data_IF_280215856416
#
_entry.id   IF_280215856416
#
_cell.length_a   1.000
_cell.length_b   1.000
_cell.length_c   1.000
_cell.angle_alpha   90.00
_cell.angle_beta   90.00
_cell.angle_gamma   90.00
#
_symmetry.space_group_name_H-M   'P 1'
#
loop_
_entity.id
_entity.type
_entity.pdbx_description
1 polymer ?
#
# COMPACT_ATOMS: atom_id res chain seq x y z
N UNK A 1 -11.67 -6.58 58.60
CA UNK A 1 -12.86 -6.80 57.53
C UNK A 1 -12.26 -5.95 56.06
N UNK A 2 -11.59 -6.60 55.40
CA UNK A 2 -11.04 -5.72 53.99
C UNK A 2 -11.79 -6.68 52.94
N UNK A 3 -12.61 -6.07 52.35
CA UNK A 3 -12.96 -6.66 50.73
C UNK A 3 -12.11 -6.83 49.80
N UNK A 4 -11.76 -7.74 49.48
CA UNK A 4 -11.16 -8.21 48.45
C UNK A 4 -12.18 -7.91 46.83
N UNK A 5 -11.69 -6.46 45.75
CA UNK A 5 -12.17 -6.66 44.76
C UNK A 5 -11.87 -7.53 43.68
N UNK A 6 -12.83 -8.52 42.76
CA UNK A 6 -12.51 -9.22 42.33
C UNK A 6 -12.30 -8.40 40.76
N UNK A 7 -11.11 -8.20 40.21
CA UNK A 7 -10.82 -7.84 38.59
C UNK A 7 -11.41 -8.76 37.90
N UNK A 8 -12.31 -8.18 36.81
CA UNK A 8 -13.20 -8.98 35.67
C UNK A 8 -12.33 -8.67 34.79
N UNK A 9 -11.58 -9.97 33.99
CA UNK A 9 -11.04 -10.22 32.98
C UNK A 9 -11.66 -9.67 31.77
N UNK A 10 -10.71 -9.28 30.85
CA UNK A 10 -11.62 -8.44 29.45
C UNK A 10 -12.36 -9.76 28.96
N UNK A 11 -13.25 -9.53 28.18
CA UNK A 11 -14.51 -10.16 27.31
C UNK A 11 -13.51 -10.36 26.52
N UNK A 12 -13.96 -11.70 25.90
CA UNK A 12 -13.53 -12.62 24.44
C UNK A 12 -14.47 -11.63 23.75
N UNK A 13 -13.54 -11.44 22.16
CA UNK A 13 -14.40 -10.98 21.23
C UNK A 13 -15.40 -11.82 20.88
N UNK A 14 -16.90 -11.60 20.64
CA UNK A 14 -17.62 -12.49 19.84
C UNK A 14 -17.32 -12.90 18.86
N UNK A 15 -17.45 -14.30 18.79
CA UNK A 15 -17.08 -14.93 17.42
C UNK A 15 -17.50 -14.50 16.04
N UNK A 16 -17.07 -14.18 15.14
CA UNK A 16 -16.86 -13.33 14.26
C UNK A 16 -18.06 -14.17 13.15
N UNK A 17 -19.13 -14.06 12.29
CA UNK A 17 -19.97 -14.36 11.80
C UNK A 17 -19.42 -14.21 10.22
N UNK A 18 -18.63 -15.28 10.13
CA UNK A 18 -18.43 -15.66 8.44
C UNK A 18 -20.00 -15.34 7.91
N UNK A 19 -19.88 -14.36 6.64
CA UNK A 19 -20.31 -13.72 5.46
C UNK A 19 -21.08 -15.15 4.86
N UNK A 20 -21.44 -15.98 5.13
CA UNK A 20 -21.76 -16.89 3.98
C UNK A 20 -21.82 -16.40 2.37
N UNK A 21 -20.83 -17.50 1.44
CA UNK A 21 -20.60 -16.78 0.09
C UNK A 21 -22.10 -17.05 -0.74
N UNK A 22 -23.06 -16.28 -0.55
CA UNK A 22 -23.75 -16.07 -1.46
C UNK A 22 -23.43 -15.72 -2.67
N UNK A 23 -24.38 -16.26 -3.73
CA UNK A 23 -23.66 -15.64 -4.70
C UNK A 23 -24.19 -14.04 -5.20
N UNK A 24 -22.85 -13.29 -5.29
CA UNK A 24 -22.58 -11.87 -5.72
C UNK A 24 -23.20 -11.57 -6.52
N UNK A 25 -24.27 -10.03 -6.41
CA UNK A 25 -25.13 -9.72 -7.73
C UNK A 25 -23.63 -9.01 -8.32
N UNK A 26 -22.81 -9.00 -7.77
CA UNK A 26 -21.93 -7.99 -8.40
C UNK A 26 -20.73 -8.48 -9.20
N UNK A 27 -20.94 -9.69 -9.31
CA UNK A 27 -19.54 -10.24 -10.49
C UNK A 27 -18.42 -9.94 -10.08
N UNK A 28 -17.93 -9.34 -8.44
CA UNK A 28 -16.71 -9.50 -7.87
C UNK A 28 -16.75 -11.25 -7.47
N UNK A 29 -15.23 -12.20 -7.64
CA UNK A 29 -15.14 -12.95 -7.34
C UNK A 29 -13.75 -12.70 -6.07
N UNK A 30 -13.71 -13.35 -4.62
CA UNK A 30 -12.65 -13.10 -3.96
C UNK A 30 -11.64 -13.56 -4.34
N UNK A 31 -10.63 -12.83 -4.19
CA UNK A 31 -8.84 -13.73 -4.36
C UNK A 31 -8.08 -13.96 -3.12
N UNK A 32 -7.69 -15.14 -3.23
CA UNK A 32 -7.47 -15.37 -1.78
C UNK A 32 -6.06 -14.96 -1.48
N UNK A 33 -5.68 -14.85 -0.26
CA UNK A 33 -4.31 -14.55 0.15
C UNK A 33 -2.76 -15.31 -0.56
N UNK A 34 -1.99 -14.95 -1.11
CA UNK A 34 -0.99 -15.57 -2.10
C UNK A 34 -1.60 -15.70 -3.33
N UNK A 35 -2.65 -15.39 -3.57
CA UNK A 35 -3.03 -15.91 -5.27
C UNK A 35 -3.16 -14.77 -5.87
N UNK A 36 -2.65 -15.44 -7.59
CA UNK A 36 -1.83 -14.76 -8.36
C UNK A 36 -3.46 -14.06 -9.29
N UNK A 37 -3.57 -12.85 -10.11
CA UNK A 37 -4.64 -12.79 -10.89
C UNK A 37 -3.67 -11.96 -11.96
N UNK A 38 -4.11 -11.57 -12.94
CA UNK A 38 -3.69 -11.33 -14.06
C UNK A 38 -4.73 -9.98 -14.50
N UNK A 39 -4.12 -8.52 -14.59
CA UNK A 39 -4.95 -7.19 -14.53
C UNK A 39 -4.19 -6.21 -15.58
N UNK A 40 -4.00 -5.42 -16.33
CA UNK A 40 -4.30 -4.95 -17.34
C UNK A 40 -2.58 -5.25 -18.07
N UNK A 41 -2.34 -6.61 -18.32
CA UNK A 41 -1.79 -7.61 -18.92
C UNK A 41 -0.60 -7.82 -18.01
N UNK A 42 -0.40 -7.66 -16.38
CA UNK A 42 0.31 -7.68 -15.86
C UNK A 42 -0.13 -8.95 -14.58
N UNK A 43 0.68 -10.08 -14.06
CA UNK A 43 0.73 -10.55 -12.86
C UNK A 43 0.70 -9.77 -11.67
N UNK A 44 -0.02 -10.09 -10.63
CA UNK A 44 -0.03 -9.64 -9.48
C UNK A 44 -0.62 -11.14 -8.56
N UNK A 45 -0.23 -10.43 -7.20
CA UNK A 45 -0.17 -10.97 -5.99
C UNK A 45 -0.76 -10.76 -4.95
N UNK A 46 -1.94 -11.64 -4.30
CA UNK A 46 -3.22 -10.43 -3.48
C UNK A 46 -1.74 -10.85 -2.22
N UNK A 47 -2.02 -9.87 -1.44
CA UNK A 47 -1.73 -9.42 0.31
C UNK A 47 -2.59 -9.12 1.10
N UNK A 48 -3.21 -9.52 1.61
CA UNK A 48 -4.81 -9.61 2.40
C UNK A 48 -4.72 -10.61 3.62
N UNK A 49 -5.73 -9.35 4.57
CA UNK A 49 -5.67 -10.31 6.09
C UNK A 49 -6.64 -11.00 6.26
N UNK A 50 -7.79 -10.79 5.29
CA UNK A 50 -9.81 -11.05 5.59
C UNK A 50 -10.20 -11.59 4.03
N UNK A 51 -11.10 -13.03 3.74
CA UNK A 51 -11.14 -13.20 2.95
C UNK A 51 -12.26 -12.17 2.54
N UNK A 52 -12.44 -11.69 0.92
CA UNK A 52 -12.86 -10.72 0.40
C UNK A 52 -12.02 -9.49 0.58
N UNK A 53 -10.99 -9.15 1.16
CA UNK A 53 -10.24 -7.82 1.14
C UNK A 53 -9.68 -7.35 0.33
N UNK A 54 -9.10 -8.50 -1.41
CA UNK A 54 -9.17 -8.24 -2.57
C UNK A 54 -10.39 -8.59 -3.17
N UNK A 55 -10.75 -8.38 -4.32
CA UNK A 55 -11.46 -8.95 -5.06
C UNK A 55 -11.51 -8.73 -6.54
N UNK A 56 -11.96 -9.71 -7.39
CA UNK A 56 -11.91 -9.13 -8.62
C UNK A 56 -13.63 -9.42 -9.75
N UNK A 57 -13.27 -9.00 -11.10
CA UNK A 57 -14.75 -9.48 -11.72
C UNK A 57 -13.81 -9.65 -13.49
N UNK A 58 -14.70 -9.66 -13.89
CA UNK A 58 -14.26 -10.35 -15.47
C UNK A 58 -14.35 -8.93 -16.21
N UNK A 59 -14.35 -7.82 -16.08
CA UNK A 59 -14.02 -6.52 -16.59
C UNK A 59 -12.89 -5.74 -16.08
N UNK A 60 -11.92 -6.73 -15.67
CA UNK A 60 -10.42 -5.97 -15.04
C UNK A 60 -11.00 -4.74 -14.18
N UNK A 61 -12.09 -4.94 -13.18
CA UNK A 61 -11.99 -4.05 -11.82
C UNK A 61 -11.55 -5.02 -10.77
N UNK A 62 -11.10 -4.69 -9.81
CA UNK A 62 -10.29 -4.76 -8.74
C UNK A 62 -11.18 -3.81 -7.60
N UNK A 63 -11.85 -4.66 -6.37
CA UNK A 63 -12.20 -3.81 -5.47
C UNK A 63 -11.06 -4.26 -4.31
N UNK A 64 -10.99 -3.64 -3.43
CA UNK A 64 -10.43 -3.57 -1.89
C UNK A 64 -10.94 -3.20 -0.75
N UNK A 65 -11.11 -4.15 0.10
CA UNK A 65 -11.47 -3.61 1.10
C UNK A 65 -10.87 -3.97 2.44
N UNK A 66 -10.85 -3.24 3.18
CA UNK A 66 -10.13 -3.55 5.12
C UNK A 66 -10.36 -2.60 6.34
N UNK A 67 -10.53 -3.73 6.94
CA UNK A 67 -10.73 -2.90 8.85
C UNK A 67 -9.81 -2.95 9.20
N UNK A 68 -10.25 -1.79 10.64
CA UNK A 68 -9.32 -2.21 11.98
C UNK A 68 -9.13 -3.57 12.19
N UNK A 69 -8.25 -4.30 12.21
CA UNK A 69 -7.45 -5.70 12.41
C UNK A 69 -7.19 -6.02 11.21
N UNK A 70 -7.71 -6.03 10.04
CA UNK A 70 -7.35 -6.70 8.74
C UNK A 70 -5.91 -6.36 8.12
N UNK A 71 -5.54 -7.74 8.90
CA UNK A 71 -3.54 -7.42 8.46
C UNK A 71 -3.30 -9.07 8.04
N UNK A 72 -2.20 -8.65 7.14
CA UNK A 72 -1.59 -10.00 6.95
C UNK A 72 -0.54 -10.41 8.04
N UNK A 73 -0.12 -11.91 7.96
CA UNK A 73 -0.03 -12.42 9.15
C UNK A 73 0.99 -11.65 9.65
N UNK A 74 1.88 -11.39 8.63
CA UNK A 74 3.34 -10.87 8.78
C UNK A 74 3.65 -9.18 9.22
N UNK A 75 2.69 -8.60 9.04
CA UNK A 75 1.82 -7.32 9.67
C UNK A 75 1.95 -7.17 11.00
N UNK A 76 2.39 -6.16 12.06
CA UNK A 76 2.72 -5.62 12.83
C UNK A 76 0.81 -5.36 13.06
N UNK A 77 0.43 -5.52 14.28
CA UNK A 77 -1.07 -5.20 14.74
C UNK A 77 -1.24 -4.08 14.22
N UNK A 78 -0.37 -2.68 14.70
CA UNK A 78 -0.50 -1.35 14.16
C UNK A 78 -1.17 -1.08 12.90
N UNK A 79 -1.07 -2.16 11.70
CA UNK A 79 -0.94 -2.11 10.28
C UNK A 79 -2.26 -2.65 9.33
N UNK A 80 -3.18 -2.55 8.54
CA UNK A 80 -4.10 -2.77 8.04
C UNK A 80 -3.93 -3.26 6.63
N UNK A 81 -4.42 -4.24 5.86
CA UNK A 81 -3.52 -4.55 4.27
C UNK A 81 -4.39 -5.37 3.65
N UNK A 82 -5.09 -4.86 2.27
CA UNK A 82 -5.36 -5.92 1.28
C UNK A 82 -4.94 -4.89 -0.46
N UNK A 83 -4.04 -6.16 -0.52
CA UNK A 83 -3.04 -4.80 -1.38
C UNK A 83 -3.09 -5.97 -2.69
N UNK A 84 -2.49 -5.62 -3.93
CA UNK A 84 -1.86 -6.30 -5.15
C UNK A 84 -0.71 -5.99 -4.98
N UNK A 85 0.47 -6.93 -4.86
CA UNK A 85 1.64 -6.66 -5.11
C UNK A 85 2.49 -6.87 -6.81
N UNK A 86 2.14 -6.28 -7.77
CA UNK A 86 3.05 -6.64 -8.94
C UNK A 86 3.87 -7.39 -9.09
N UNK A 87 4.21 -8.27 -9.92
CA UNK A 87 4.92 -9.05 -10.18
C UNK A 87 6.01 -9.00 -11.13
N UNK A 88 5.78 -8.12 -12.27
CA UNK A 88 6.86 -7.18 -12.60
C UNK A 88 7.51 -6.34 -12.22
N UNK A 89 9.39 -6.59 -12.07
CA UNK A 89 10.35 -6.01 -11.72
C UNK A 89 10.51 -5.08 -12.72
N UNK A 90 11.06 -3.59 -12.32
CA UNK A 90 11.59 -2.76 -13.25
C UNK A 90 12.90 -2.63 -12.92
N UNK A 91 13.90 -2.66 -13.54
CA UNK A 91 15.23 -2.21 -13.57
C UNK A 91 15.56 -0.73 -12.87
N UNK A 92 16.25 0.11 -12.41
CA UNK A 92 17.07 1.21 -12.34
C UNK A 92 17.05 1.76 -13.48
N UNK A 93 16.22 3.15 -13.85
CA UNK A 93 16.52 3.69 -14.74
C UNK A 93 15.05 3.34 -15.95
N UNK A 94 14.49 1.73 -15.28
CA UNK A 94 13.38 1.82 -16.09
C UNK A 94 12.17 2.40 -16.13
N UNK A 95 11.80 3.08 -16.96
CA UNK A 95 10.27 4.01 -16.75
C UNK A 95 9.04 2.71 -16.59
N UNK A 96 7.97 2.97 -15.62
CA UNK A 96 7.24 2.55 -14.83
C UNK A 96 5.71 3.28 -15.08
N UNK A 97 5.09 3.10 -15.78
CA UNK A 97 3.76 3.89 -16.27
C UNK A 97 2.35 3.22 -15.86
N UNK A 98 1.79 3.49 -15.17
CA UNK A 98 0.65 2.93 -14.53
C UNK A 98 -0.67 4.12 -14.67
N UNK A 99 -1.65 3.55 -15.12
CA UNK A 99 -3.30 4.91 -15.28
C UNK A 99 -4.28 3.78 -15.24
N UNK A 100 -5.29 4.90 -14.55
CA UNK A 100 -6.81 3.98 -14.67
C UNK A 100 -7.49 4.99 -13.76
N UNK A 101 -8.76 4.42 -13.32
CA UNK A 101 -9.06 5.69 -12.52
C UNK A 101 -9.87 4.09 -10.75
N UNK A 102 -9.82 5.34 -9.87
CA UNK A 102 -10.10 4.40 -8.67
C UNK A 102 -11.65 5.66 -8.31
N UNK A 103 -12.10 5.05 -7.47
CA UNK A 103 -13.74 5.27 -6.49
C UNK A 103 -12.87 5.09 -4.95
N UNK A 104 -13.25 5.48 -4.21
CA UNK A 104 -13.21 5.36 -2.23
C UNK A 104 -14.34 5.40 -2.30
N UNK A 105 -15.35 4.12 -1.44
CA UNK A 105 -16.46 4.40 -0.92
C UNK A 105 -16.94 5.66 -0.07
N UNK A 106 -17.85 6.10 -0.16
CA UNK A 106 -18.56 7.44 0.57
C UNK A 106 -18.50 6.80 2.23
N UNK A 107 -18.97 5.59 2.61
CA UNK A 107 -18.66 4.70 3.88
C UNK A 107 -17.20 5.03 4.26
N UNK A 108 -16.42 4.87 3.35
CA UNK A 108 -14.69 4.82 3.98
C UNK A 108 -14.45 5.66 5.32
N UNK A 109 -13.77 5.56 6.15
CA UNK A 109 -13.23 6.40 7.27
C UNK A 109 -11.98 5.59 7.33
N UNK A 110 -11.35 7.01 7.63
CA UNK A 110 -9.45 6.72 7.80
C UNK A 110 -9.21 7.83 9.34
N UNK A 111 -9.83 7.30 9.83
CA UNK A 111 -9.66 8.44 11.33
C UNK A 111 -8.75 7.49 12.27
N UNK A 112 -7.54 7.99 12.81
CA UNK A 112 -6.34 7.45 13.54
C UNK A 112 -5.64 6.48 12.84
N UNK A 113 -5.63 6.33 11.54
CA UNK A 113 -4.68 6.06 10.48
C UNK A 113 -3.23 7.27 10.48
N UNK A 114 -2.55 6.95 10.56
CA UNK A 114 -0.93 8.28 9.78
C UNK A 114 -0.98 8.42 8.47
N UNK A 115 -1.12 7.20 7.89
CA UNK A 115 -1.06 7.24 6.67
C UNK A 115 -1.70 6.00 6.16
N UNK A 116 -2.93 6.33 4.76
CA UNK A 116 -3.51 5.31 3.85
C UNK A 116 -2.76 5.29 2.39
N UNK A 117 -1.87 4.30 2.02
CA UNK A 117 -1.36 4.01 0.76
C UNK A 117 -2.65 3.35 -0.22
N UNK A 118 -2.59 3.80 -1.27
CA UNK A 118 -3.68 3.39 -2.59
C UNK A 118 -2.50 2.92 -3.36
N UNK A 119 -1.63 3.47 -3.63
CA UNK A 119 -0.53 2.74 -5.02
C UNK A 119 0.98 3.40 -4.18
N UNK A 120 1.65 2.44 -4.47
CA UNK A 120 2.96 2.96 -3.94
C UNK A 120 3.89 1.98 -5.43
N UNK A 121 5.17 2.56 -5.39
CA UNK A 121 6.25 1.89 -5.85
C UNK A 121 7.60 1.47 -4.74
N UNK A 122 7.40 0.54 -5.17
CA UNK A 122 7.95 -0.66 -3.45
C UNK A 122 9.35 -0.57 -4.59
N UNK A 123 10.68 -0.76 -3.79
CA UNK A 123 12.13 -1.40 -3.58
C UNK A 123 11.90 -3.30 -3.83
N UNK A 124 12.62 -3.78 -4.58
CA UNK A 124 12.85 -4.81 -3.82
C UNK A 124 13.39 -5.28 -2.16
N UNK A 125 12.55 -5.80 -1.30
CA UNK A 125 13.56 -6.13 -0.31
C UNK A 125 14.55 -7.02 -0.45
N UNK A 126 16.14 -6.68 -0.42
CA UNK A 126 17.03 -7.92 -0.50
C UNK A 126 16.90 -8.45 0.92
N UNK A 127 17.74 -9.75 0.41
CA UNK A 127 18.13 -10.32 1.52
C UNK A 127 19.17 -10.64 2.13
N UNK A 128 19.07 -10.06 3.52
CA UNK A 128 20.37 -10.13 4.38
C UNK A 128 21.51 -11.33 4.34
N UNK A 129 22.20 -11.65 5.26
CA UNK A 129 23.16 -12.96 5.62
C UNK A 129 22.50 -13.91 6.53
N UNK A 130 21.93 -13.07 7.22
CA UNK A 130 20.68 -13.80 7.98
C UNK A 130 19.46 -14.77 7.80
N UNK A 131 19.45 -14.78 5.84
CA UNK A 131 18.55 -15.25 5.37
C UNK A 131 17.11 -14.20 5.83
N UNK A 132 16.49 -12.90 6.51
CA UNK A 132 15.86 -12.35 6.88
C UNK A 132 15.48 -10.87 5.41
N UNK A 133 14.44 -10.47 5.38
CA UNK A 133 14.42 -9.18 4.10
C UNK A 133 14.90 -8.19 4.98
N UNK A 134 15.57 -7.35 4.14
CA UNK A 134 15.50 -5.97 4.68
C UNK A 134 14.25 -4.93 4.63
N UNK A 135 13.56 -4.73 5.44
CA UNK A 135 12.25 -4.30 5.72
C UNK A 135 12.04 -2.91 4.91
N UNK A 136 12.18 -2.65 3.40
CA UNK A 136 12.18 -0.95 3.22
C UNK A 136 11.06 -0.71 3.03
N UNK A 137 11.18 0.89 3.01
CA UNK A 137 9.96 2.12 2.81
C UNK A 137 9.27 2.05 1.04
N UNK A 138 8.62 1.84 0.98
CA UNK A 138 7.96 2.08 -0.38
C UNK A 138 8.72 3.73 -0.94
N UNK A 139 9.39 3.43 -2.10
CA UNK A 139 9.83 4.53 -2.68
C UNK A 139 9.23 5.86 -3.01
N UNK A 140 7.85 5.44 -3.10
CA UNK A 140 6.95 6.62 -3.72
C UNK A 140 5.92 5.68 -3.03
N UNK A 141 5.02 6.74 -2.82
CA UNK A 141 3.46 6.24 -2.13
C UNK A 141 2.45 7.55 -2.20
N UNK A 142 1.25 6.83 -2.87
CA UNK A 142 0.05 8.05 -3.00
C UNK A 142 -0.89 7.54 -1.63
N UNK A 143 -0.76 8.38 -0.50
CA UNK A 143 -1.88 8.24 0.72
C UNK A 143 -2.91 9.50 0.25
N UNK A 144 -3.93 8.70 0.67
CA UNK A 144 -5.12 9.12 1.25
C UNK A 144 -5.09 9.95 3.01
N UNK A 145 -5.62 11.06 2.83
CA UNK A 145 -5.43 11.26 4.42
C UNK A 145 -6.31 12.71 4.87
N UNK A 146 -6.55 12.75 5.50
CA UNK A 146 -7.56 13.64 6.42
C UNK A 146 -6.66 15.10 6.23
N UNK A 147 -6.73 16.45 5.59
CA UNK A 147 -6.14 17.52 6.09
C UNK A 147 -6.93 17.89 7.62
N UNK A 148 -6.48 19.30 8.02
CA UNK A 148 -6.73 19.85 9.49
C UNK A 148 -8.56 20.06 9.63
N UNK A 149 -8.99 20.22 8.34
CA UNK A 149 -10.63 20.13 8.20
C UNK A 149 -11.46 18.84 8.33
N UNK A 150 -10.52 17.79 8.34
CA UNK A 150 -11.26 16.89 8.06
C UNK A 150 -11.59 16.22 6.81
N UNK A 151 -11.27 17.05 5.83
CA UNK A 151 -11.48 16.85 4.44
C UNK A 151 -10.74 15.65 3.44
N UNK A 152 -10.93 14.88 3.21
CA UNK A 152 -9.91 14.14 2.21
C UNK A 152 -9.28 14.57 1.23
N UNK A 153 -7.52 14.11 1.26
CA UNK A 153 -6.60 14.53 0.80
C UNK A 153 -5.91 13.32 0.24
N UNK A 154 -5.79 13.64 -1.41
CA UNK A 154 -4.20 12.52 -1.60
C UNK A 154 -2.64 13.24 -1.51
N UNK A 155 -2.26 12.88 -0.60
CA UNK A 155 -0.80 13.07 -0.79
C UNK A 155 0.07 12.43 -1.65
N UNK A 156 1.55 13.11 -2.59
CA UNK A 156 2.47 12.04 -3.14
C UNK A 156 3.56 12.21 -1.95
N UNK A 157 3.89 11.15 -2.20
CA UNK A 157 5.33 11.61 -1.02
C UNK A 157 6.24 10.10 -1.30
N UNK A 158 7.83 10.34 -1.41
CA UNK A 158 8.68 9.50 -1.48
C UNK A 158 9.91 9.77 -0.72
N UNK A 159 10.75 8.90 -0.82
CA UNK A 159 12.15 8.82 0.08
C UNK A 159 12.83 9.66 -1.13
N UNK A 160 13.93 10.47 -0.61
CA UNK A 160 14.86 11.44 -1.35
C UNK A 160 16.17 11.38 -0.64
N UNK A 161 16.46 10.08 -0.16
CA UNK A 161 17.91 10.14 0.49
C UNK A 161 18.49 9.70 -0.07
N UNK A 162 20.25 10.09 -0.73
CA UNK A 162 21.31 9.43 -0.78
C UNK A 162 21.56 8.79 0.88
N UNK A 163 21.07 7.95 1.14
CA UNK A 163 21.75 7.31 2.69
C UNK A 163 21.53 6.06 2.93
N UNK A 164 22.11 5.46 3.85
CA UNK A 164 22.26 3.53 4.03
C UNK A 164 20.69 3.65 4.63
N UNK A 165 19.87 2.57 4.44
CA UNK A 165 18.74 2.25 5.10
C UNK A 165 18.79 1.85 6.64
N UNK A 166 19.93 2.42 7.36
CA UNK A 166 19.90 2.02 8.81
C UNK A 166 19.24 2.96 9.44
N UNK A 167 18.56 3.99 9.18
CA UNK A 167 17.50 4.80 9.86
C UNK A 167 16.32 5.03 8.74
N UNK A 168 15.43 4.99 9.08
CA UNK A 168 13.90 5.23 8.31
C UNK A 168 14.55 6.67 7.10
N UNK A 169 14.37 6.63 6.33
CA UNK A 169 14.76 7.41 4.97
C UNK A 169 13.78 8.98 5.23
N UNK A 170 13.87 9.91 5.09
CA UNK A 170 13.11 10.43 5.67
C UNK A 170 12.38 10.76 4.20
N UNK A 171 10.89 10.79 4.77
CA UNK A 171 9.81 10.48 3.80
C UNK A 171 9.27 11.97 3.28
N UNK A 172 9.40 12.51 1.98
CA UNK A 172 9.36 13.98 1.97
C UNK A 172 7.81 13.71 1.29
N UNK A 173 6.74 14.90 1.33
CA UNK A 173 5.53 15.13 0.50
C UNK A 173 5.92 16.04 -0.26
N UNK A 174 5.75 15.32 -1.82
CA UNK A 174 5.54 16.16 -2.96
C UNK A 174 4.90 17.24 -3.30
N UNK A 175 3.82 16.59 -3.26
CA UNK A 175 2.20 17.56 -3.08
C UNK A 175 1.09 16.95 -2.91
N UNK A 176 0.03 17.54 -2.92
CA UNK A 176 -1.27 17.06 -2.55
C UNK A 176 -2.41 17.63 -3.35
N UNK A 177 -3.36 16.92 -3.11
CA UNK A 177 -4.68 17.54 -3.96
C UNK A 177 -6.01 16.86 -2.87
N UNK A 178 -6.94 17.92 -3.29
CA UNK A 178 -8.07 17.41 -2.94
C UNK A 178 -8.85 16.34 -3.41
N UNK A 179 -9.41 15.13 -2.71
CA UNK A 179 -10.35 13.85 -2.92
C UNK A 179 -11.62 14.52 -2.48
N UNK A 180 -12.37 13.27 -3.22
CA UNK A 180 -13.78 13.06 -2.75
C UNK A 180 -13.90 11.48 -2.74
N UNK A 181 -15.18 11.31 -1.48
CA UNK A 181 -15.52 9.81 -1.72
C UNK A 181 -16.48 9.96 -2.61
N UNK A 182 -16.91 8.53 -2.86
CA UNK A 182 -18.14 8.30 -3.68
C UNK A 182 -18.10 8.88 -5.50
N UNK A 183 -16.65 9.68 -5.78
CA UNK A 183 -16.40 9.80 -7.18
C UNK A 183 -15.56 9.51 -7.78
N UNK A 184 -15.24 8.93 -9.31
CA UNK A 184 -14.52 8.43 -9.63
C UNK A 184 -13.38 9.35 -9.87
N UNK A 185 -12.18 9.24 -9.90
CA UNK A 185 -10.97 9.94 -10.55
C UNK A 185 -9.73 9.32 -11.03
N UNK A 186 -10.05 10.03 -12.21
CA UNK A 186 -8.77 9.26 -13.53
C UNK A 186 -7.41 9.81 -12.22
N UNK A 187 -6.08 8.78 -12.92
CA UNK A 187 -5.02 9.04 -12.39
C UNK A 187 -4.23 8.50 -13.59
N UNK A 188 -2.97 9.19 -12.97
CA UNK A 188 -1.79 8.34 -14.00
C UNK A 188 -0.24 8.32 -13.29
N UNK A 189 0.47 7.38 -13.15
CA UNK A 189 1.94 7.66 -12.31
C UNK A 189 2.64 7.35 -13.85
N UNK A 190 3.91 7.88 -14.17
CA UNK A 190 5.49 7.82 -14.82
C UNK A 190 6.02 8.37 -13.48
N UNK A 191 6.61 7.21 -13.63
CA UNK A 191 8.25 7.04 -12.65
C UNK A 191 9.51 6.40 -13.31
N UNK A 192 10.52 6.86 -13.09
CA UNK A 192 11.71 6.23 -13.18
C UNK A 192 12.14 6.21 -11.50
N UNK A 193 12.66 4.97 -11.27
CA UNK A 193 13.52 5.27 -9.99
C UNK A 193 15.08 4.83 -10.08
N UNK A 194 15.84 5.71 -9.77
CA UNK A 194 17.07 6.46 -9.63
C UNK A 194 17.96 5.74 -8.39
N UNK A 195 17.44 4.78 -7.47
CA UNK A 195 17.72 3.98 -6.83
C UNK A 195 18.89 4.75 -6.04
N UNK A 196 18.45 5.77 -4.91
CA UNK A 196 19.65 6.93 -4.65
C UNK A 196 19.85 7.72 -5.53
N UNK A 197 20.11 7.88 -7.07
CA UNK A 197 20.50 8.96 -8.13
C UNK A 197 18.94 9.34 -8.81
N UNK A 198 19.78 10.21 -9.66
CA UNK A 198 18.27 11.19 -10.23
C UNK A 198 17.31 10.23 -11.19
N UNK A 199 16.44 10.27 -11.13
CA UNK A 199 14.86 9.89 -11.24
C UNK A 199 13.78 10.90 -11.08
N UNK A 200 12.66 9.95 -11.76
CA UNK A 200 11.30 11.41 -11.83
C UNK A 200 10.14 10.78 -11.25
N UNK A 201 9.54 11.23 -10.89
CA UNK A 201 8.24 10.71 -10.20
C UNK A 201 7.01 11.96 -10.55
N UNK A 202 6.19 11.66 -11.63
CA UNK A 202 4.92 12.45 -11.93
C UNK A 202 3.69 11.56 -11.74
N UNK A 203 2.65 12.34 -10.88
CA UNK A 203 1.57 11.68 -10.46
C UNK A 203 0.30 12.92 -10.90
N UNK A 204 -0.65 12.35 -11.73
CA UNK A 204 -1.63 13.05 -12.16
C UNK A 204 -3.12 12.53 -11.50
N UNK A 205 -4.02 13.35 -11.03
CA UNK A 205 -5.22 13.03 -10.54
C UNK A 205 -6.03 13.72 -11.61
N UNK A 206 -6.85 13.32 -12.63
CA UNK A 206 -7.73 14.26 -13.43
C UNK A 206 -7.34 15.07 -14.06
N UNK A 207 -6.09 14.49 -14.88
CA UNK A 207 -4.90 15.09 -15.62
C UNK A 207 -4.28 16.61 -14.87
N UNK A 208 -4.68 16.68 -13.59
CA UNK A 208 -3.73 17.48 -13.07
C UNK A 208 -2.45 17.47 -12.05
N UNK A 209 -1.39 17.60 -12.06
CA UNK A 209 -0.52 17.26 -11.43
C UNK A 209 -0.89 17.09 -9.45
N UNK A 210 -0.48 16.32 -8.88
CA UNK A 210 0.04 16.34 -7.74
C UNK A 210 1.40 16.59 -7.02
N UNK A 211 2.06 15.45 -7.98
CA UNK A 211 3.63 15.70 -8.11
C UNK A 211 3.68 15.74 -9.40
N UNK A 212 5.23 16.36 -9.86
CA UNK A 212 5.65 16.27 -10.34
C UNK A 212 7.12 16.53 -10.42
N UNK A 213 7.97 15.14 -9.32
CA UNK A 213 9.29 15.22 -8.94
C UNK A 213 10.60 15.17 -9.66
N UNK A 214 11.69 15.60 -10.01
CA UNK A 214 13.18 15.42 -10.56
C UNK A 214 13.92 15.38 -9.93
N UNK A 215 14.73 13.90 -9.44
CA UNK A 215 15.85 14.56 -7.88
C UNK A 215 16.06 13.31 -7.86
N UNK A 216 16.80 12.71 -6.66
CA UNK A 216 16.99 11.66 -5.85
C UNK A 216 15.88 11.20 -5.58
N UNK A 217 16.02 9.58 -6.02
CA UNK A 217 14.15 8.75 -6.05
C UNK A 217 15.06 7.46 -5.31
N UNK A 218 13.80 6.66 -4.69
CA UNK A 218 14.52 5.72 -3.61
C UNK A 218 15.84 6.09 -2.80
N UNK A 219 16.47 4.71 -2.91
CA UNK A 219 17.90 4.59 -2.43
C UNK A 219 18.21 3.70 -2.58
N UNK A 220 19.96 3.65 -2.31
CA UNK A 220 21.00 2.96 -2.77
C UNK A 220 20.87 1.69 -2.08
N UNK A 221 20.99 0.72 -2.67
CA UNK A 221 21.72 -0.71 -1.72
C UNK A 221 22.71 -1.00 -0.75
N UNK A 222 23.79 0.21 -1.10
CA UNK A 222 25.46 0.12 -0.89
C UNK A 222 25.89 -0.47 0.43
N UNK A 223 24.62 -0.47 1.58
CA UNK A 223 24.88 -1.30 2.57
C UNK A 223 24.24 -2.59 3.01
N UNK A 224 23.20 -2.60 2.13
CA UNK A 224 22.08 -3.91 2.26
C UNK A 224 23.11 -5.09 1.73
N UNK A 225 23.57 -4.95 0.31
CA UNK A 225 24.42 -5.91 -0.27
C UNK A 225 26.26 -5.85 0.58
N UNK A 226 26.73 -4.67 1.11
CA UNK A 226 27.57 -5.85 1.98
C UNK A 226 27.23 -6.55 3.07
N UNK A 227 25.75 -6.94 3.58
CA UNK A 227 25.62 -7.64 4.42
C UNK A 227 24.48 -8.86 3.71
N UNK A 228 24.79 -9.01 2.19
CA UNK A 228 24.41 -10.01 1.39
C UNK A 228 24.68 -11.33 1.63
N UNK A 229 23.25 -12.10 0.96
CA UNK A 229 24.29 -13.60 1.38
C UNK A 229 24.61 -13.82 0.23
N UNK A 230 26.21 -14.10 0.76
CA UNK A 230 27.27 -14.41 -0.71
C UNK A 230 26.77 -15.49 -1.99
N UNK A 231 27.16 -15.11 -2.90
CA UNK A 231 26.41 -16.36 -3.66
C UNK A 231 24.93 -16.32 -4.20
N UNK A 232 24.31 -15.44 -3.87
CA UNK A 232 22.68 -15.25 -4.24
C UNK A 232 22.55 -13.68 -4.89
N UNK A 233 22.20 -13.94 -6.04
CA UNK A 233 21.41 -12.56 -6.74
C UNK A 233 20.18 -12.00 -6.17
N UNK A 234 20.71 -10.81 -5.70
CA UNK A 234 20.28 -9.65 -4.74
C UNK A 234 18.46 -9.62 -6.12
N UNK A 235 17.19 -9.72 -5.56
CA UNK A 235 16.04 -8.95 -6.07
C UNK A 235 16.90 -7.72 -5.98
N UNK A 236 16.96 -6.42 -7.25
CA UNK A 236 16.85 -5.68 -7.32
C UNK A 236 15.92 -5.14 -8.18
N UNK A 237 15.55 -4.24 -8.22
CA UNK A 237 14.65 -2.90 -9.20
C UNK A 237 13.06 -2.61 -7.96
N UNK A 238 12.24 -2.14 -8.80
CA UNK A 238 11.34 -1.96 -8.01
C UNK A 238 10.12 -2.68 -8.85
N UNK A 239 9.13 -2.57 -8.05
CA UNK A 239 7.89 -2.59 -8.38
C UNK A 239 6.26 -2.30 -7.97
N UNK A 240 5.33 -2.61 -8.47
CA UNK A 240 4.35 -1.42 -8.17
C UNK A 240 3.20 -2.50 -6.71
N UNK A 241 2.51 -1.90 -6.39
CA UNK A 241 1.37 -2.16 -5.64
C UNK A 241 0.63 -1.41 -5.42
N UNK A 242 -0.74 -1.68 -5.06
CA UNK A 242 -1.79 -1.17 -5.49
C UNK A 242 -3.11 -1.65 -4.54
N UNK A 243 -4.10 -1.28 -3.64
CA UNK A 243 -4.23 -1.43 -2.48
C UNK A 243 -4.88 -0.68 -1.47
N UNK A 244 -4.86 -1.15 -0.33
CA UNK A 244 -5.16 -0.55 0.93
C UNK A 244 -3.78 -1.10 1.99
N UNK A 245 -3.01 -0.03 2.06
CA UNK A 245 -1.65 -0.38 3.07
C UNK A 245 -2.17 1.09 3.96
N UNK A 246 -2.51 0.80 5.56
CA UNK A 246 -2.57 1.63 6.69
C UNK A 246 -2.00 1.44 7.93
N UNK A 247 -2.00 2.35 8.29
CA UNK A 247 -1.68 2.26 10.02
C UNK A 247 -0.92 3.04 10.40
N UNK A 248 -0.33 2.93 11.98
CA UNK A 248 0.18 4.16 12.52
C UNK A 248 1.81 4.11 12.56
N UNK A 249 2.43 5.38 12.82
CA UNK A 249 4.09 5.74 12.59
C UNK A 249 4.40 4.49 13.78
N UNK A 250 3.93 4.84 14.67
CA UNK A 250 4.55 4.17 15.97
C UNK A 250 3.66 3.38 16.92
N UNK A 251 3.80 2.41 18.10
CA UNK A 251 2.52 1.88 18.95
C UNK A 251 2.60 0.20 18.31
N UNK A 252 1.66 -0.52 18.92
CA UNK A 252 1.33 -1.46 18.82
C UNK A 252 0.14 -2.21 18.80
N UNK A 253 -0.74 -0.79 18.66
CA UNK A 253 -2.24 -1.09 18.83
C UNK A 253 -2.84 -0.62 17.34
N UNK A 254 -3.99 -1.06 16.82
CA UNK A 254 -5.14 -1.15 15.74
C UNK A 254 -5.27 0.31 15.67
N UNK A 255 -5.31 1.20 14.37
CA UNK A 255 -5.99 2.46 14.26
C UNK A 255 -7.71 2.04 14.81
N UNK A 256 -7.93 2.74 15.67
CA UNK A 256 -9.04 2.74 16.40
C UNK A 256 -10.45 2.45 15.59
N UNK A 257 -10.72 3.06 14.64
CA UNK A 257 -11.83 3.26 13.43
C UNK A 257 -11.83 3.51 12.06
N UNK A 258 -11.11 2.19 11.57
CA UNK A 258 -10.98 2.18 9.94
C UNK A 258 -11.67 1.15 9.06
N UNK A 259 -12.56 1.79 8.08
CA UNK A 259 -12.62 1.20 6.96
C UNK A 259 -12.44 1.81 5.93
N UNK A 260 -11.76 1.36 4.65
CA UNK A 260 -11.84 1.85 3.28
C UNK A 260 -12.09 0.68 2.66
N UNK A 261 -12.34 1.15 1.34
CA UNK A 261 -12.92 0.64 0.53
C UNK A 261 -12.63 1.30 -0.99
N UNK A 262 -12.27 0.44 -1.64
CA UNK A 262 -11.39 1.19 -3.21
C UNK A 262 -12.00 0.69 -4.14
N UNK A 263 -12.22 0.83 -5.56
CA UNK A 263 -12.74 0.11 -6.78
C UNK A 263 -11.33 0.80 -7.84
N UNK A 264 -10.83 0.03 -8.21
CA UNK A 264 -9.99 0.23 -9.77
C UNK A 264 -10.66 -0.05 -10.96
N UNK A 265 -10.63 0.46 -11.93
CA UNK A 265 -11.38 -0.04 -13.16
C UNK A 265 -9.87 1.05 -14.07
N UNK A 266 -10.57 0.75 -15.18
CA UNK A 266 -10.08 0.86 -16.72
C UNK A 266 -8.26 0.72 -16.34
N UNK A 267 -7.58 -0.21 -15.87
CA UNK A 267 -5.90 -0.16 -15.14
C UNK A 267 -5.33 -0.22 -16.24
N UNK A 268 -4.01 0.37 -16.86
CA UNK A 268 -3.28 0.37 -18.30
C UNK A 268 -1.75 0.34 -17.63
N UNK A 269 -1.31 -0.45 -18.02
CA UNK A 269 0.48 -0.39 -17.95
C UNK A 269 1.22 -0.09 -19.58
N UNK A 270 2.50 0.36 -19.25
CA UNK A 270 3.07 0.33 -20.28
C UNK A 270 4.16 1.43 -20.51
#
# INVERSE_FOLDING_TARGET
MAASGKAVGPAEPAARATAANGPSSSGYRAVDNNAFVTLAGQKWQAQTGAPGGVSVNDADMVRFAARTGERASFDPPRKIRAELCGQQRYAKGEPIRFSGAVTVDRASRITGTDWCSFLQIHQADPVRSNGQFAMASPLFAVDLSLDRSGKPVLRARGETGKGEQRTFSPMRIFGSAPFAFGVEHSFSLEATDGHGDAGRIRFLLNGRPVCDFSGPTGYEYVDLLKDALPGRQQLTGSYLKMGIYAGKFSGNAPPPDVFVAYTFRRLKTG
#
